data_IF_789894917089
#
_entry.id   IF_789894917089
#
_cell.length_a   1.000
_cell.length_b   1.000
_cell.length_c   1.000
_cell.angle_alpha   90.00
_cell.angle_beta   90.00
_cell.angle_gamma   90.00
#
_symmetry.space_group_name_H-M   'P 1'
#
loop_
_entity.id
_entity.type
_entity.pdbx_description
1 polymer ?
#
# COMPACT_ATOMS: atom_id res chain seq x y z
N UNK A 1 -19.71 -11.25 14.88
CA UNK A 1 -18.88 -10.43 13.99
C UNK A 1 -17.94 -10.39 13.61
N UNK A 2 -17.52 -11.39 14.09
CA UNK A 2 -15.29 -11.77 13.93
C UNK A 2 -14.79 -12.52 12.70
N UNK A 3 -15.88 -12.74 11.98
CA UNK A 3 -15.58 -13.86 10.40
C UNK A 3 -15.17 -12.63 9.64
N UNK A 4 -15.76 -11.29 9.44
CA UNK A 4 -16.19 -10.02 8.21
C UNK A 4 -14.72 -9.40 8.07
N UNK A 5 -13.81 -8.72 9.47
CA UNK A 5 -12.65 -8.03 9.54
C UNK A 5 -11.53 -9.12 9.02
N UNK A 6 -11.14 -10.07 9.11
CA UNK A 6 -9.80 -10.75 9.17
C UNK A 6 -10.19 -10.87 7.09
N UNK A 7 -11.06 -11.00 6.74
CA UNK A 7 -11.59 -11.47 4.95
C UNK A 7 -11.65 -10.04 4.34
N UNK A 8 -12.17 -8.73 4.97
CA UNK A 8 -11.81 -7.73 4.45
C UNK A 8 -10.27 -7.29 4.45
N UNK A 9 -9.07 -7.70 5.39
CA UNK A 9 -8.09 -7.37 5.77
C UNK A 9 -7.04 -8.21 4.87
N UNK A 10 -7.60 -9.48 4.65
CA UNK A 10 -6.79 -10.28 3.22
C UNK A 10 -7.37 -9.61 2.08
N UNK A 11 -8.57 -9.01 1.62
CA UNK A 11 -8.47 -8.60 0.39
C UNK A 11 -7.99 -6.94 -0.06
N UNK A 12 -7.97 -6.35 1.23
CA UNK A 12 -7.19 -4.80 1.11
C UNK A 12 -5.79 -5.04 0.85
N UNK A 13 -5.05 -6.55 1.67
CA UNK A 13 -3.56 -6.81 1.29
C UNK A 13 -3.55 -7.03 -0.28
N UNK A 14 -4.28 -8.40 -0.68
CA UNK A 14 -4.78 -8.62 -2.00
C UNK A 14 -4.76 -7.38 -3.37
N UNK A 15 -5.54 -6.55 -2.87
CA UNK A 15 -5.58 -5.23 -3.66
C UNK A 15 -4.07 -4.32 -3.46
N UNK A 16 -3.92 -4.23 -2.60
CA UNK A 16 -2.59 -3.22 -2.73
C UNK A 16 -1.25 -4.42 -3.57
N UNK A 17 -1.13 -5.78 -3.03
CA UNK A 17 -0.19 -6.42 -3.92
C UNK A 17 -0.27 -6.51 -5.23
N UNK A 18 -1.68 -6.62 -5.83
CA UNK A 18 -1.87 -6.41 -7.34
C UNK A 18 -1.76 -5.01 -7.83
N UNK A 19 -1.94 -3.66 -7.29
CA UNK A 19 -1.60 -2.42 -7.00
C UNK A 19 -0.53 -2.14 -7.20
N UNK A 20 0.77 -2.67 -6.48
CA UNK A 20 2.42 -2.66 -6.21
C UNK A 20 3.27 -2.93 -7.69
N UNK A 21 2.32 -3.91 -8.11
CA UNK A 21 2.55 -4.82 -9.31
C UNK A 21 2.13 -4.22 -10.87
N UNK A 22 1.26 -3.43 -10.50
CA UNK A 22 0.81 -3.25 -11.70
C UNK A 22 0.98 -1.72 -12.05
N UNK A 23 0.85 -0.84 -10.85
CA UNK A 23 1.13 0.34 -11.02
C UNK A 23 2.78 1.18 -11.58
N UNK A 24 3.38 0.63 -11.78
CA UNK A 24 4.72 1.02 -12.81
C UNK A 24 4.40 0.73 -14.30
N UNK A 25 4.49 -0.25 -14.10
CA UNK A 25 4.28 -0.75 -15.89
C UNK A 25 2.78 0.17 -16.19
N UNK A 26 2.28 0.23 -15.80
CA UNK A 26 0.87 1.54 -16.37
C UNK A 26 1.57 2.74 -16.34
N UNK A 27 2.15 3.35 -15.56
CA UNK A 27 2.97 4.26 -15.57
C UNK A 27 4.20 4.20 -16.69
N UNK A 28 4.22 3.68 -17.34
CA UNK A 28 5.96 3.34 -18.02
C UNK A 28 4.94 3.36 -19.13
N UNK A 29 3.21 2.74 -19.28
CA UNK A 29 2.56 2.70 -20.37
C UNK A 29 1.63 4.14 -21.06
N UNK A 30 1.44 4.91 -19.55
CA UNK A 30 1.10 6.56 -19.68
C UNK A 30 1.93 7.26 -20.58
N UNK A 31 3.33 7.05 -20.34
CA UNK A 31 4.43 7.70 -20.95
C UNK A 31 4.67 7.51 -22.48
N UNK A 32 3.69 6.50 -22.50
CA UNK A 32 4.53 6.24 -24.22
C UNK A 32 2.93 6.61 -24.96
N UNK A 33 2.26 7.02 -24.35
CA UNK A 33 0.95 8.16 -24.83
C UNK A 33 0.54 9.63 -24.41
N UNK A 34 2.19 9.61 -23.93
CA UNK A 34 2.02 11.39 -23.53
C UNK A 34 0.95 12.04 -22.52
N UNK A 35 0.24 10.57 -21.59
CA UNK A 35 -0.68 11.44 -20.62
C UNK A 35 -0.28 11.69 -19.50
N UNK A 36 0.74 12.83 -18.90
CA UNK A 36 1.42 13.52 -18.38
C UNK A 36 0.69 13.46 -17.05
N UNK A 37 -0.62 13.71 -16.99
CA UNK A 37 -1.60 13.53 -15.99
C UNK A 37 -2.13 11.99 -15.23
N UNK A 38 -2.02 11.39 -15.97
CA UNK A 38 -2.26 10.41 -15.57
C UNK A 38 -0.96 9.65 -15.12
N UNK A 39 0.33 9.80 -15.62
CA UNK A 39 1.45 9.44 -15.22
C UNK A 39 1.51 9.80 -13.76
N UNK A 40 1.76 11.56 -13.65
CA UNK A 40 1.69 11.86 -12.24
C UNK A 40 0.70 11.27 -11.20
N UNK A 41 -0.39 10.76 -11.32
CA UNK A 41 -1.49 10.45 -11.18
C UNK A 41 -1.13 8.79 -10.50
N UNK A 42 -0.27 8.32 -10.81
CA UNK A 42 -0.23 6.74 -10.57
C UNK A 42 1.46 6.56 -10.02
N UNK A 43 2.47 8.19 -10.30
CA UNK A 43 3.29 8.07 -9.42
C UNK A 43 3.21 8.06 -8.11
N UNK A 44 2.41 9.11 -8.23
CA UNK A 44 1.68 9.26 -6.23
C UNK A 44 1.35 8.19 -6.05
N UNK A 45 0.30 7.84 -6.69
CA UNK A 45 -0.58 6.30 -6.15
C UNK A 45 0.97 5.27 -5.69
N UNK A 46 2.25 5.23 -6.81
CA UNK A 46 3.29 4.62 -5.98
C UNK A 46 3.70 4.35 -4.83
N UNK A 47 4.03 6.49 -4.84
CA UNK A 47 4.48 6.29 -3.44
C UNK A 47 3.47 6.50 -2.34
N UNK A 48 2.47 6.94 -2.37
CA UNK A 48 1.66 6.26 -1.19
C UNK A 48 1.97 4.76 -0.89
N UNK A 49 1.48 3.79 -1.69
CA UNK A 49 1.32 2.47 -1.58
C UNK A 49 3.15 2.41 -0.48
N UNK A 50 4.29 2.91 -1.33
CA UNK A 50 5.46 2.59 -0.91
C UNK A 50 5.21 2.84 1.06
N UNK A 51 4.97 4.45 1.30
CA UNK A 51 4.62 5.11 2.56
C UNK A 51 4.01 4.55 3.29
N UNK A 52 2.68 3.42 2.71
CA UNK A 52 2.16 2.82 3.59
C UNK A 52 3.11 1.49 4.19
N UNK A 53 3.67 0.62 3.09
CA UNK A 53 4.46 -0.38 3.46
C UNK A 53 5.69 0.09 4.24
N UNK A 54 6.55 1.07 4.14
CA UNK A 54 7.27 1.46 5.01
C UNK A 54 6.82 1.54 6.35
N UNK A 55 5.51 2.20 6.53
CA UNK A 55 4.82 2.60 7.94
C UNK A 55 4.27 1.26 8.91
N UNK A 56 4.09 0.61 7.95
CA UNK A 56 3.84 -0.63 8.22
C UNK A 56 5.05 -1.91 8.98
N UNK A 57 5.87 -1.76 8.39
CA UNK A 57 7.26 -2.56 8.54
C UNK A 57 8.03 -1.61 9.44
N UNK A 58 7.46 -0.44 10.01
CA UNK A 58 8.47 0.11 11.21
C UNK A 58 7.11 0.59 12.45
N UNK A 59 6.00 -0.09 12.30
CA UNK A 59 5.00 -0.22 13.50
C UNK A 59 6.06 -0.43 14.51
N UNK A 60 5.81 0.69 15.93
CA UNK A 60 6.49 0.36 16.95
C UNK A 60 5.81 -0.87 17.51
N UNK A 61 6.35 -2.08 17.40
CA UNK A 61 6.11 -3.02 18.08
C UNK A 61 6.36 -2.40 19.69
N UNK A 62 5.24 -2.14 20.12
CA UNK A 62 5.14 -1.66 21.91
C UNK A 62 4.97 -3.36 22.76
N UNK A 63 6.50 -3.76 22.82
CA UNK A 63 6.45 -4.18 23.75
C UNK A 63 6.05 -3.14 25.34
N UNK A 64 4.71 -3.29 25.55
CA UNK A 64 4.24 -2.89 27.11
C UNK A 64 5.30 -3.71 27.74
N UNK A 65 6.35 -3.53 27.90
CA UNK A 65 6.37 -3.36 29.35
C UNK A 65 5.50 -3.44 30.32
N UNK A 66 5.06 -4.28 30.70
CA UNK A 66 4.15 -4.23 31.67
C UNK A 66 5.36 -4.20 33.44
N UNK A 67 4.86 -2.80 33.35
CA UNK A 67 5.52 -2.24 34.24
C UNK A 67 5.82 -2.93 35.78
N UNK A 68 6.59 -3.06 35.90
CA UNK A 68 6.53 -4.08 37.54
C UNK A 68 6.22 -3.86 38.45
N UNK A 69 5.34 -4.36 39.19
CA UNK A 69 4.12 -4.18 40.43
C UNK A 69 5.11 -5.54 41.84
#
# INVERSE_FOLDING_TARGET
>A
MSTDNAAVAARLHAIREDLQTQVWPTAVEAANSGDHERIRDLVKLKVDIEAIDFALGHRPTGSAEEGDT
#
